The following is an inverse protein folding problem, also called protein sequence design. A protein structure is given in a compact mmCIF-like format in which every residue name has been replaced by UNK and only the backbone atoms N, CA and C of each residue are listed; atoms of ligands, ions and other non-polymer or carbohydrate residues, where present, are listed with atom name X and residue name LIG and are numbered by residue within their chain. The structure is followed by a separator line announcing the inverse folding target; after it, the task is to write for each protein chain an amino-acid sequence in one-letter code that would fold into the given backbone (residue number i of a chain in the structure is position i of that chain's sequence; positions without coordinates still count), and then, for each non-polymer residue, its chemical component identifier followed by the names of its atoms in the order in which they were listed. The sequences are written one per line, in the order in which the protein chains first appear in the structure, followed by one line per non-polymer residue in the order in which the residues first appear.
data_IF_316414349469
#
_entry.id   IF_316414349469
#
_cell.length_a   1.000
_cell.length_b   1.000
_cell.length_c   1.000
_cell.angle_alpha   90.00
_cell.angle_beta   90.00
_cell.angle_gamma   90.00
#
_symmetry.space_group_name_H-M   'P 1'
#
loop_
_entity.id
_entity.type
_entity.pdbx_description
1 polymer ?
#
# COMPACT_ATOMS: atom_id res chain seq x y z
N UNK A 1 -32.94 -0.58 -3.57
CA UNK A 1 -31.83 -0.51 -4.51
C UNK A 1 -30.24 -0.18 -3.26
N UNK A 2 -29.83 -1.36 -3.11
CA UNK A 2 -28.63 -1.23 -2.44
C UNK A 2 -27.53 -0.89 -2.88
N UNK A 3 -27.38 0.65 -2.27
CA UNK A 3 -25.93 1.57 -2.97
C UNK A 3 -24.97 0.54 -2.56
N UNK A 4 -24.06 0.26 -3.36
CA UNK A 4 -22.60 -0.08 -3.40
C UNK A 4 -21.71 -0.01 -2.65
N UNK A 5 -21.92 0.11 -1.50
CA UNK A 5 -20.84 1.13 -0.87
C UNK A 5 -19.34 0.98 -0.90
N UNK A 6 -19.01 0.89 -1.66
CA UNK A 6 -16.93 1.07 -2.09
C UNK A 6 -16.91 2.12 -1.22
N UNK A 7 -15.99 2.17 -0.78
CA UNK A 7 -15.04 3.61 -0.42
C UNK A 7 -13.35 3.61 -0.95
N UNK A 8 -13.03 4.08 -2.02
CA UNK A 8 -11.71 4.36 -2.35
C UNK A 8 -11.27 5.47 -2.01
N UNK A 9 -9.98 5.19 -1.44
CA UNK A 9 -9.42 6.17 -1.03
C UNK A 9 -7.72 5.97 -1.66
N UNK A 10 -6.58 7.11 -2.02
CA UNK A 10 -5.17 6.93 -2.58
C UNK A 10 -4.52 7.18 -1.14
N UNK A 11 -3.80 6.26 -1.06
CA UNK A 11 -2.70 6.48 0.15
C UNK A 11 -1.53 6.32 -0.55
N UNK A 12 -0.21 6.85 0.25
CA UNK A 12 1.33 7.10 -0.06
C UNK A 12 1.97 5.90 1.04
N UNK A 13 3.11 4.60 0.31
CA UNK A 13 3.69 3.95 0.83
C UNK A 13 4.77 4.85 1.67
N UNK A 14 4.79 4.89 2.94
CA UNK A 14 5.85 5.49 3.65
C UNK A 14 7.30 4.55 3.40
N UNK A 15 8.70 4.99 3.22
CA UNK A 15 9.53 3.99 3.35
C UNK A 15 10.48 4.35 4.95
N UNK A 16 10.32 3.24 5.33
CA UNK A 16 11.51 2.97 6.57
C UNK A 16 12.77 2.83 6.50
N UNK A 17 13.79 3.04 7.01
CA UNK A 17 15.01 2.89 7.15
C UNK A 17 15.45 2.46 8.75
N UNK A 18 15.38 1.14 8.93
CA UNK A 18 15.64 0.67 10.21
C UNK A 18 16.86 0.67 9.99
N UNK A 19 18.38 0.72 11.31
CA UNK A 19 19.58 0.64 11.61
C UNK A 19 19.96 -0.68 12.49
N UNK A 20 20.64 -1.37 12.50
CA UNK A 20 20.59 -2.40 13.48
C UNK A 20 22.26 -2.33 13.64
N UNK A 21 22.60 -1.91 15.04
CA UNK A 21 24.37 -2.00 14.73
C UNK A 21 24.84 -3.43 15.64
N UNK A 22 25.32 -4.25 14.89
CA UNK A 22 25.65 -6.18 15.57
C UNK A 22 27.20 -6.32 15.69
N UNK A 23 28.02 -6.03 16.77
CA UNK A 23 29.28 -6.58 16.98
C UNK A 23 30.37 -5.68 16.19
N UNK A 24 29.60 -4.26 16.30
CA UNK A 24 30.93 -3.30 15.48
C UNK A 24 30.37 -2.75 13.80
N UNK A 25 29.25 -4.09 13.15
CA UNK A 25 28.78 -3.94 11.76
C UNK A 25 27.38 -3.27 11.96
N UNK A 26 27.44 -1.92 11.15
CA UNK A 26 25.80 -1.52 10.80
C UNK A 26 25.42 -1.91 10.06
N UNK A 27 23.69 -2.78 10.12
CA UNK A 27 23.16 -3.68 9.19
C UNK A 27 21.60 -2.33 8.93
N UNK A 28 21.70 -1.75 7.40
CA UNK A 28 20.19 -1.16 7.21
C UNK A 28 19.43 -1.81 6.56
N UNK A 29 18.41 -2.14 6.79
CA UNK A 29 17.01 -2.27 6.22
C UNK A 29 15.93 -1.26 6.11
N UNK A 30 15.93 -1.45 4.76
CA UNK A 30 14.29 -0.70 4.20
C UNK A 30 13.41 -1.75 3.73
N UNK A 31 12.27 -0.88 4.01
CA UNK A 31 10.87 -1.79 3.85
C UNK A 31 9.85 -0.34 3.15
N UNK A 32 8.77 -0.54 3.32
CA UNK A 32 7.45 0.35 2.93
C UNK A 32 6.42 0.16 3.92
N UNK A 33 5.93 0.88 4.03
CA UNK A 33 4.11 0.75 5.11
C UNK A 33 3.37 1.17 4.65
N UNK A 34 1.97 0.69 4.44
CA UNK A 34 0.94 1.65 4.57
C UNK A 34 0.36 1.98 6.16
N UNK A 35 -1.07 2.44 5.69
CA UNK A 35 -1.44 3.39 6.98
C UNK A 35 -2.07 1.58 7.81
N UNK A 36 -1.97 1.44 8.95
CA UNK A 36 -2.35 0.16 9.82
C UNK A 36 -0.63 -0.66 9.75
N UNK A 37 0.16 0.15 9.46
CA UNK A 37 1.57 -0.92 9.48
C UNK A 37 1.69 -2.29 8.49
N UNK A 38 1.07 -1.62 7.26
CA UNK A 38 1.09 -2.97 6.37
C UNK A 38 2.45 -2.61 5.96
N UNK A 39 2.63 -3.63 5.88
CA UNK A 39 4.30 -4.35 4.86
C UNK A 39 3.84 -4.03 3.62
N UNK A 40 4.44 -3.36 2.66
CA UNK A 40 4.82 -4.01 1.33
C UNK A 40 6.47 -4.11 0.97
N UNK A 41 6.43 -4.80 0.24
CA UNK A 41 7.57 -5.62 -0.48
C UNK A 41 8.36 -4.13 -1.26
N UNK A 42 9.40 -4.52 -1.18
CA UNK A 42 10.73 -3.24 -1.86
C UNK A 42 10.41 -3.58 -3.39
N UNK A 43 10.09 -4.53 -3.75
CA UNK A 43 9.92 -4.24 -5.74
C UNK A 43 8.88 -4.11 -5.97
N UNK A 44 7.99 -4.32 -5.12
CA UNK A 44 6.20 -3.72 -5.38
C UNK A 44 6.30 -2.07 -5.80
N UNK A 45 7.36 -1.96 -4.45
CA UNK A 45 7.03 0.11 -4.85
C UNK A 45 8.08 0.31 -6.00
N UNK A 46 9.04 -0.54 -6.30
CA UNK A 46 10.12 -0.23 -7.45
C UNK A 46 9.13 -0.05 -8.76
N UNK A 47 8.64 -1.08 -8.91
CA UNK A 47 7.88 -1.62 -10.30
C UNK A 47 6.80 -0.53 -10.04
N UNK A 48 6.00 -0.48 -9.38
CA UNK A 48 4.54 0.52 -9.57
C UNK A 48 4.79 1.70 -8.88
N UNK A 49 5.51 1.87 -7.66
CA UNK A 49 5.61 3.46 -7.51
C UNK A 49 5.08 3.46 -6.42
N UNK A 50 4.76 4.61 -5.15
CA UNK A 50 4.56 4.42 -4.06
C UNK A 50 3.12 5.28 -3.11
N UNK A 51 2.74 4.88 -4.88
CA UNK A 51 1.05 5.31 -4.45
C UNK A 51 0.27 4.15 -4.88
N UNK A 52 -0.99 4.09 -3.69
CA UNK A 52 -1.88 2.68 -3.74
C UNK A 52 -2.75 3.07 -3.42
N UNK A 53 -3.97 2.28 -3.97
CA UNK A 53 -4.99 2.48 -3.46
C UNK A 53 -6.17 1.44 -2.45
N UNK A 54 -6.63 2.02 -1.48
CA UNK A 54 -7.30 1.04 -0.73
C UNK A 54 -9.06 1.19 -0.94
N UNK A 55 -9.24 -0.14 -1.80
CA UNK A 55 -10.91 0.18 -1.94
C UNK A 55 -11.48 -0.99 -0.78
N UNK A 56 -12.30 -0.25 0.21
CA UNK A 56 -13.32 -0.96 1.09
C UNK A 56 -14.46 -1.75 0.49
N UNK A 57 -15.14 -2.53 0.44
CA UNK A 57 -15.92 -3.63 0.09
C UNK A 57 -16.79 -3.39 1.34
N UNK A 58 -18.08 -2.65 1.63
CA UNK A 58 -18.61 -3.15 3.19
C UNK A 58 -19.08 -3.88 2.85
N UNK A 59 -19.91 -4.89 2.07
CA UNK A 59 -20.88 -5.49 1.72
C UNK A 59 -20.30 -7.26 1.86
N UNK A 60 -19.13 -7.10 1.03
CA UNK A 60 -17.81 -8.30 1.22
C UNK A 60 -16.96 -8.22 2.71
N UNK A 61 -17.45 -7.45 2.90
CA UNK A 61 -16.24 -6.74 4.60
C UNK A 61 -14.63 -7.13 4.24
N UNK A 62 -14.49 -6.39 2.94
CA UNK A 62 -13.23 -6.85 2.43
C UNK A 62 -12.47 -5.43 2.07
N UNK A 63 -10.89 -5.51 2.55
CA UNK A 63 -10.33 -4.84 2.18
C UNK A 63 -9.18 -5.02 1.09
N UNK A 64 -8.74 -4.31 0.07
CA UNK A 64 -8.48 -4.61 -1.13
C UNK A 64 -7.29 -3.35 -1.45
N UNK A 65 -6.49 -3.65 -1.13
CA UNK A 65 -5.03 -2.80 -1.72
C UNK A 65 -4.52 -3.32 -2.79
N UNK A 66 -4.60 -2.01 -3.83
CA UNK A 66 -3.39 -2.43 -5.19
C UNK A 66 -2.53 -1.13 -5.14
N UNK A 67 -1.34 -1.57 -6.08
CA UNK A 67 -0.97 -0.21 -6.85
C UNK A 67 -2.17 0.44 -7.43
N UNK A 68 -1.63 1.94 -7.46
CA UNK A 68 -2.46 3.19 -8.30
C UNK A 68 -2.36 2.77 -9.39
N UNK A 69 -1.48 2.21 -10.38
CA UNK A 69 -1.23 2.33 -11.64
C UNK A 69 -1.71 1.37 -12.49
N UNK A 70 -2.30 -0.08 -11.38
CA UNK A 70 -2.79 -1.51 -11.68
C UNK A 70 -4.32 -0.71 -11.11
N UNK A 71 -4.81 -0.02 -10.45
CA UNK A 71 -5.93 0.51 -10.04
C UNK A 71 -6.66 1.14 -11.42
N UNK A 72 -5.89 2.43 -11.75
CA UNK A 72 -6.07 3.02 -13.08
C UNK A 72 -6.57 1.74 -14.47
N UNK A 73 -5.15 1.09 -14.37
CA UNK A 73 -5.72 -0.12 -15.71
C UNK A 73 -6.85 -0.90 -15.18
N UNK A 74 -7.22 -0.82 -14.19
CA UNK A 74 -8.53 -1.99 -13.98
C UNK A 74 -9.76 -1.02 -14.29
N UNK A 75 -9.59 0.78 -14.45
CA UNK A 75 -10.91 1.41 -14.69
C UNK A 75 -11.42 1.75 -13.23
N UNK A 76 -10.72 1.21 -11.88
CA UNK A 76 -11.15 2.08 -10.68
C UNK A 76 -11.08 3.56 -10.96
N UNK A 77 -12.13 4.19 -10.64
CA UNK A 77 -12.35 5.64 -10.00
C UNK A 77 -12.09 5.93 -8.80
N UNK A 78 -10.70 6.81 -8.79
CA UNK A 78 -9.59 7.43 -7.75
C UNK A 78 -10.12 8.61 -7.52
N UNK A 79 -11.45 9.04 -7.19
CA UNK A 79 -11.47 10.26 -6.37
C UNK A 79 -10.77 10.99 -5.29
#
# INVERSE_FOLDING_TARGET
MSQIKQKVRVVAARKITGRKSIKNKMYTYEYYTLSLNLYIPKDVVERFGPEFVIVKDEEKNSITILPKKLAEEQGIKVE
#
